data_IF_714953404013
#
_entry.id   IF_714953404013
#
_cell.length_a   1.000
_cell.length_b   1.000
_cell.length_c   1.000
_cell.angle_alpha   90.00
_cell.angle_beta   90.00
_cell.angle_gamma   90.00
#
_symmetry.space_group_name_H-M   'P 1'
#
loop_
_entity.id
_entity.type
_entity.pdbx_description
1 polymer ?
#
# COMPACT_ATOMS: atom_id res chain seq x y z
N UNK A 1 -5.48 -69.54 -5.93
CA UNK A 1 -5.65 -68.33 -5.50
C UNK A 1 -5.12 -67.53 -5.39
N UNK A 2 -3.30 -68.07 -4.62
CA UNK A 2 -2.80 -67.35 -4.40
C UNK A 2 -2.31 -66.04 -5.44
N UNK A 3 -1.70 -66.58 -7.03
CA UNK A 3 -1.25 -66.04 -7.90
C UNK A 3 -2.50 -64.79 -8.53
N UNK A 4 -3.94 -64.47 -7.82
CA UNK A 4 -4.24 -63.53 -8.30
C UNK A 4 -3.80 -62.33 -7.49
N UNK A 5 -4.14 -63.26 -6.04
CA UNK A 5 -3.95 -61.84 -5.34
C UNK A 5 -2.57 -61.27 -4.97
N UNK A 6 -1.70 -61.99 -5.88
CA UNK A 6 -0.31 -61.28 -5.98
C UNK A 6 -0.27 -60.13 -7.34
N UNK A 7 -1.07 -60.62 -8.11
CA UNK A 7 -1.32 -59.65 -9.24
C UNK A 7 -1.74 -58.39 -8.92
N UNK A 8 -2.86 -58.28 -8.18
CA UNK A 8 -3.65 -57.47 -7.28
C UNK A 8 -2.98 -56.31 -6.96
N UNK A 9 -1.67 -57.17 -5.80
CA UNK A 9 -1.69 -56.23 -4.98
C UNK A 9 -0.17 -55.47 -5.77
N UNK A 10 0.16 -56.16 -6.84
CA UNK A 10 1.40 -55.59 -7.75
C UNK A 10 0.81 -54.57 -8.63
N UNK A 11 -0.18 -54.56 -9.07
CA UNK A 11 -0.98 -53.56 -9.93
C UNK A 11 -1.35 -52.42 -8.68
N UNK A 12 -2.00 -52.58 -7.43
CA UNK A 12 -1.95 -51.39 -6.71
C UNK A 12 -1.13 -50.88 -6.29
N UNK A 13 0.45 -51.42 -5.89
CA UNK A 13 1.52 -50.86 -5.99
C UNK A 13 1.79 -49.83 -7.23
N UNK A 14 1.96 -50.43 -7.99
CA UNK A 14 2.68 -49.65 -9.51
C UNK A 14 1.55 -48.39 -9.83
N UNK A 15 0.27 -48.56 -9.69
CA UNK A 15 -0.69 -47.21 -9.73
C UNK A 15 -0.51 -45.75 -8.49
N UNK A 16 -0.39 -46.52 -7.33
CA UNK A 16 0.22 -45.76 -6.17
C UNK A 16 1.29 -44.86 -6.83
N UNK A 17 2.21 -45.64 -6.98
CA UNK A 17 3.78 -44.76 -7.58
C UNK A 17 3.40 -43.91 -8.59
N UNK A 18 2.24 -44.02 -9.89
CA UNK A 18 2.28 -43.68 -11.16
C UNK A 18 1.34 -41.95 -10.58
N UNK A 19 0.41 -42.07 -8.89
CA UNK A 19 -0.07 -40.85 -8.74
C UNK A 19 0.63 -40.06 -7.96
N UNK A 20 1.26 -41.09 -6.78
CA UNK A 20 2.39 -40.35 -6.28
C UNK A 20 3.49 -39.19 -7.09
N UNK A 21 3.68 -39.85 -7.94
CA UNK A 21 4.60 -38.83 -9.01
C UNK A 21 4.33 -37.71 -9.68
N UNK A 22 3.31 -37.73 -9.64
CA UNK A 22 2.57 -36.44 -10.81
C UNK A 22 1.58 -35.66 -10.04
N UNK A 23 2.40 -35.01 -8.75
CA UNK A 23 2.12 -33.96 -7.86
C UNK A 23 2.56 -32.72 -8.85
N UNK A 24 2.01 -31.43 -8.88
CA UNK A 24 2.73 -30.57 -9.03
C UNK A 24 3.72 -30.00 -8.34
N UNK A 25 5.11 -30.35 -8.35
CA UNK A 25 5.92 -29.63 -7.37
C UNK A 25 5.46 -27.94 -7.56
N UNK A 26 5.53 -27.80 -6.23
CA UNK A 26 5.37 -26.24 -6.58
C UNK A 26 7.14 -25.80 -6.67
N UNK A 27 7.50 -25.40 -7.67
CA UNK A 27 8.62 -24.90 -7.56
C UNK A 27 8.56 -23.71 -7.05
N UNK A 28 8.99 -24.06 -5.62
CA UNK A 28 9.42 -22.85 -4.70
C UNK A 28 10.67 -22.20 -5.56
N UNK A 29 10.24 -21.38 -6.74
CA UNK A 29 11.27 -20.49 -7.12
C UNK A 29 12.07 -19.52 -5.55
N UNK A 30 13.43 -19.97 -5.34
CA UNK A 30 14.00 -19.30 -4.11
C UNK A 30 14.11 -17.72 -4.48
N UNK A 31 13.25 -16.84 -4.01
CA UNK A 31 13.58 -15.94 -4.30
C UNK A 31 14.52 -15.88 -2.85
N UNK A 32 15.54 -15.19 -3.37
CA UNK A 32 16.54 -14.18 -2.47
C UNK A 32 15.64 -13.19 -2.50
N UNK A 33 14.67 -13.21 -1.63
CA UNK A 33 14.65 -12.09 -0.74
C UNK A 33 14.66 -11.44 0.18
N UNK A 34 16.35 -11.22 -0.10
CA UNK A 34 17.19 -10.67 0.99
C UNK A 34 16.39 -9.92 1.76
N UNK A 35 16.32 -9.51 2.98
CA UNK A 35 15.52 -8.84 4.16
C UNK A 35 14.70 -7.99 3.54
N UNK A 36 13.16 -8.45 3.40
CA UNK A 36 12.44 -7.95 2.59
C UNK A 36 12.64 -6.32 3.03
N UNK A 37 12.73 -5.85 1.72
CA UNK A 37 12.41 -3.93 1.83
C UNK A 37 11.95 -3.82 2.76
N UNK A 38 12.36 -3.54 4.18
CA UNK A 38 11.48 -2.71 5.04
C UNK A 38 11.24 -1.55 4.42
N UNK A 39 9.51 -1.63 3.69
CA UNK A 39 9.00 -0.02 3.46
C UNK A 39 8.55 0.12 4.74
N UNK A 40 10.31 0.87 4.96
CA UNK A 40 10.19 2.00 5.88
C UNK A 40 8.75 3.21 5.96
N UNK A 41 7.68 2.72 6.42
CA UNK A 41 6.70 4.26 6.00
C UNK A 41 7.18 5.43 6.26
N UNK A 42 6.54 5.78 5.39
CA UNK A 42 7.10 7.57 5.05
C UNK A 42 5.90 8.24 6.13
N UNK A 43 6.87 7.94 7.54
CA UNK A 43 5.82 8.41 8.42
C UNK A 43 6.12 10.00 9.23
N UNK A 44 5.06 10.98 8.91
CA UNK A 44 5.11 12.08 9.17
C UNK A 44 4.99 12.45 10.48
N UNK A 45 5.97 12.87 11.40
CA UNK A 45 5.57 13.32 13.36
C UNK A 45 4.57 14.27 13.10
N UNK A 46 3.50 14.51 11.67
CA UNK A 46 2.30 14.66 12.02
C UNK A 46 1.05 14.40 12.00
N UNK A 47 1.17 12.93 12.10
CA UNK A 47 -0.26 12.25 12.42
C UNK A 47 -1.01 11.99 13.73
N UNK A 48 -0.67 13.45 14.28
CA UNK A 48 -1.20 13.98 15.46
C UNK A 48 -0.65 14.85 16.45
N UNK A 49 -1.30 16.05 15.93
CA UNK A 49 -1.21 17.30 16.20
C UNK A 49 0.22 18.02 16.64
N UNK A 50 0.48 19.05 14.94
CA UNK A 50 1.23 20.11 15.12
C UNK A 50 0.05 21.22 15.05
N UNK A 51 0.27 22.29 16.01
CA UNK A 51 -0.48 23.33 16.20
C UNK A 51 -2.05 24.02 15.83
N UNK A 52 -2.76 23.85 16.81
CA UNK A 52 -3.91 24.25 16.82
C UNK A 52 -4.09 25.82 16.83
N UNK A 53 -4.00 26.14 15.47
CA UNK A 53 -4.03 27.82 15.18
C UNK A 53 -5.65 27.65 15.01
N UNK A 54 -6.07 28.67 15.76
CA UNK A 54 -7.63 28.73 15.51
C UNK A 54 -7.91 29.38 14.16
N UNK A 55 -9.10 28.57 13.02
CA UNK A 55 -9.03 28.97 12.01
C UNK A 55 -8.77 28.18 10.83
N UNK A 56 -7.75 27.02 10.71
CA UNK A 56 -7.44 26.29 10.18
C UNK A 56 -8.20 25.19 9.88
N UNK A 57 -8.69 24.54 8.57
CA UNK A 57 -9.50 23.47 8.18
C UNK A 57 -8.26 22.41 7.96
N UNK A 58 -8.38 21.02 8.73
CA UNK A 58 -7.85 19.98 8.22
C UNK A 58 -8.22 19.71 6.79
N UNK A 59 -7.27 19.47 5.56
CA UNK A 59 -7.49 18.41 4.79
C UNK A 59 -6.18 17.95 4.24
N UNK A 60 -7.26 16.89 3.65
CA UNK A 60 -6.08 15.74 3.24
C UNK A 60 -5.59 16.05 1.55
N UNK A 61 -4.46 15.81 1.56
CA UNK A 61 -3.61 15.76 0.24
C UNK A 61 -3.09 14.08 0.19
N UNK A 62 -2.98 13.73 -1.11
CA UNK A 62 -1.72 12.77 -1.13
C UNK A 62 -0.73 12.48 -1.35
N UNK A 63 0.44 12.02 -1.28
CA UNK A 63 1.34 11.92 -1.69
C UNK A 63 1.96 10.67 -1.83
N UNK A 64 3.38 10.95 -2.32
CA UNK A 64 4.26 9.79 -2.80
C UNK A 64 5.03 9.06 -2.09
N UNK A 65 4.40 8.16 -1.87
CA UNK A 65 5.99 7.33 -0.86
C UNK A 65 6.07 6.26 -1.71
N UNK A 66 7.54 6.13 -2.21
CA UNK A 66 8.09 5.10 -3.09
C UNK A 66 7.40 5.41 -4.60
N UNK A 67 6.39 3.62 -4.45
CA UNK A 67 5.69 2.91 -5.54
C UNK A 67 3.87 3.43 -5.09
N UNK A 68 3.65 4.01 -3.95
CA UNK A 68 2.63 3.94 -3.00
C UNK A 68 2.00 5.33 -3.23
N UNK A 69 0.54 5.75 -2.68
CA UNK A 69 0.18 6.94 -3.02
C UNK A 69 -0.46 6.86 -0.90
N UNK A 70 -0.28 7.51 -0.17
CA UNK A 70 -0.27 7.95 1.22
C UNK A 70 -0.80 9.33 1.33
N UNK A 71 -2.13 9.37 2.38
CA UNK A 71 -2.85 10.50 2.66
C UNK A 71 -1.75 10.91 4.06
N UNK A 72 -2.08 12.79 3.52
CA UNK A 72 -1.24 13.53 4.52
C UNK A 72 -2.58 14.49 5.05
N UNK A 73 -2.36 14.71 5.91
CA UNK A 73 -3.48 15.84 6.75
C UNK A 73 -2.29 17.26 6.88
N UNK A 74 -3.10 18.05 5.88
CA UNK A 74 -2.66 19.70 5.76
C UNK A 74 -3.44 20.73 6.46
N UNK A 75 -2.96 21.58 7.15
CA UNK A 75 -3.97 22.58 7.52
C UNK A 75 -3.89 23.76 6.51
N UNK A 76 -5.21 24.10 5.76
CA UNK A 76 -5.28 24.93 5.29
C UNK A 76 -6.42 26.16 5.49
N UNK A 77 -5.96 27.40 5.41
CA UNK A 77 -6.56 28.75 6.03
C UNK A 77 -8.23 28.80 4.43
N UNK A 78 -8.38 27.66 4.83
CA UNK A 78 -9.94 27.74 4.30
C UNK A 78 -10.88 28.25 5.28
N UNK A 79 -11.78 28.78 4.89
CA UNK A 79 -12.74 29.50 5.92
C UNK A 79 -13.65 28.59 6.57
N UNK A 80 -14.05 28.80 7.60
CA UNK A 80 -14.97 27.40 8.21
C UNK A 80 -16.22 27.74 8.36
N UNK A 81 -16.53 27.49 6.97
CA UNK A 81 -18.59 27.84 6.75
C UNK A 81 -18.68 27.28 5.10
N UNK A 82 -19.65 26.63 5.22
CA UNK A 82 -20.50 26.00 4.25
C UNK A 82 -21.39 27.35 3.71
N UNK A 83 -21.54 28.31 4.72
CA UNK A 83 -23.21 29.21 4.30
C UNK A 83 -22.83 30.17 3.60
N UNK A 84 -21.40 30.82 3.18
CA UNK A 84 -20.99 31.65 2.53
C UNK A 84 -19.68 31.05 1.52
N UNK A 85 -19.55 29.68 1.03
CA UNK A 85 -18.85 29.63 0.20
C UNK A 85 -18.30 29.05 -1.17
N UNK A 86 -17.95 30.42 -1.86
CA UNK A 86 -18.09 30.55 -3.85
C UNK A 86 -17.03 28.75 -4.00
N UNK A 87 -18.00 28.09 -4.95
CA UNK A 87 -17.55 27.02 -5.02
C UNK A 87 -16.04 26.96 -5.83
N UNK A 88 -15.85 27.96 -6.20
CA UNK A 88 -14.78 27.87 -7.44
C UNK A 88 -13.54 28.60 -6.57
N UNK A 89 -13.87 29.40 -5.60
CA UNK A 89 -12.90 30.26 -4.49
C UNK A 89 -12.85 28.84 -3.87
N UNK A 90 -13.23 27.70 -3.60
CA UNK A 90 -13.33 26.68 -2.82
C UNK A 90 -12.27 25.50 -3.06
N UNK A 91 -12.58 25.01 -4.59
CA UNK A 91 -11.80 24.32 -6.02
C UNK A 91 -10.40 25.18 -5.74
N UNK A 92 -10.12 26.22 -6.10
CA UNK A 92 -8.80 26.80 -6.30
C UNK A 92 -8.34 27.06 -4.81
N UNK A 93 -8.62 27.01 -3.80
CA UNK A 93 -7.59 26.90 -2.68
C UNK A 93 -7.35 25.16 -2.36
N UNK A 94 -8.22 24.71 -2.30
CA UNK A 94 -7.64 22.86 -2.43
C UNK A 94 -6.92 22.45 -4.14
N UNK A 95 -6.79 23.40 -4.74
CA UNK A 95 -5.71 22.68 -5.55
C UNK A 95 -4.56 23.57 -5.40
N UNK A 96 -4.62 24.58 -4.99
CA UNK A 96 -3.57 25.06 -4.41
C UNK A 96 -2.59 24.58 -3.19
N UNK A 97 -3.64 23.56 -2.64
CA UNK A 97 -3.16 22.48 -1.37
C UNK A 97 -2.27 21.10 -2.37
N UNK A 98 -3.04 20.82 -3.64
CA UNK A 98 -2.70 20.07 -3.94
C UNK A 98 -1.28 20.30 -5.01
N UNK A 99 -1.24 21.64 -5.16
CA UNK A 99 0.34 21.76 -6.47
C UNK A 99 0.92 22.27 -5.02
N UNK A 100 0.85 22.44 -3.67
CA UNK A 100 2.06 22.44 -2.83
C UNK A 100 3.57 21.86 -2.38
N UNK A 101 4.48 22.19 -2.89
CA UNK A 101 5.52 21.19 -3.10
C UNK A 101 5.76 20.32 -1.42
N UNK A 102 6.10 19.46 -1.34
CA UNK A 102 6.20 18.96 0.08
C UNK A 102 6.83 19.38 1.05
N UNK A 103 6.66 19.56 2.15
CA UNK A 103 7.39 20.25 4.04
C UNK A 103 8.44 19.52 3.61
N UNK A 104 9.54 20.28 4.36
CA UNK A 104 10.65 19.66 4.51
C UNK A 104 10.42 18.58 5.90
N UNK A 105 9.36 18.53 6.82
CA UNK A 105 8.80 16.71 7.34
C UNK A 105 8.53 16.02 6.46
N UNK A 106 8.01 16.19 5.74
CA UNK A 106 7.41 15.30 4.28
C UNK A 106 8.24 14.80 3.50
N UNK A 107 9.03 15.88 3.00
CA UNK A 107 10.26 15.45 2.19
C UNK A 107 11.35 14.58 2.80
N UNK A 108 11.71 14.98 3.91
CA UNK A 108 12.49 14.18 5.19
C UNK A 108 12.16 12.59 5.76
N UNK A 109 11.08 12.76 5.44
CA UNK A 109 9.85 11.09 5.90
C UNK A 109 10.08 10.39 4.12
N UNK A 110 10.25 11.00 3.32
CA UNK A 110 10.56 10.16 2.09
C UNK A 110 9.27 10.85 0.91
N UNK A 111 8.26 11.55 1.21
CA UNK A 111 7.10 11.88 0.51
C UNK A 111 7.92 12.75 -0.69
N UNK A 112 7.06 12.55 -1.95
CA UNK A 112 7.20 13.14 -3.11
C UNK A 112 5.80 13.61 -3.58
N UNK A 113 5.72 14.28 -4.59
CA UNK A 113 4.58 14.90 -5.29
C UNK A 113 4.83 14.58 -6.58
N UNK A 114 3.77 14.19 -7.47
CA UNK A 114 3.19 13.94 -8.82
C UNK A 114 2.50 15.23 -9.64
N UNK A 115 1.86 15.75 -8.58
CA UNK A 115 1.11 17.30 -9.19
C UNK A 115 1.97 18.08 -9.46
N UNK A 116 1.88 18.99 -10.43
CA UNK A 116 2.80 20.04 -11.08
C UNK A 116 2.11 21.06 -11.80
#
# INVERSE_FOLDING_TARGET
>A
MRRRGFGRAAGAVALAALVAGCGIRTTSVPVDAGAAPSRVPCVTAGDGTAGTSAGDVPVRVFLVCGSQLETVDRRSPLPEGKDDADPVRTARMLLTQLLAAPSEGERRAGFTTAVR
#
